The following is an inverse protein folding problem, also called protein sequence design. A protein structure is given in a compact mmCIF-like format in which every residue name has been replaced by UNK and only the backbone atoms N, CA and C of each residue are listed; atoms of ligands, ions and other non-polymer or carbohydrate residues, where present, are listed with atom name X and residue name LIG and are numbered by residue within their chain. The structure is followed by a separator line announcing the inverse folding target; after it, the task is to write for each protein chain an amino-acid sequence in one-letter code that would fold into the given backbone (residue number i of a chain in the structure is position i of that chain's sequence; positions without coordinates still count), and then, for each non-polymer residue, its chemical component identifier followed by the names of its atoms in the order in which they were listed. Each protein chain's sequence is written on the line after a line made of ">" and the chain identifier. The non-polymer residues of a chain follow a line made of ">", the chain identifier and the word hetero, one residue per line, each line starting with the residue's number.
data_IF_465742619966
#
_entry.id   IF_465742619966
#
_cell.length_a   1.000
_cell.length_b   1.000
_cell.length_c   1.000
_cell.angle_alpha   90.00
_cell.angle_beta   90.00
_cell.angle_gamma   90.00
#
_symmetry.space_group_name_H-M   'P 1'
#
loop_
_entity.id
_entity.type
_entity.pdbx_description
1 polymer ?
#
# COMPACT_ATOMS: atom_id res chain seq x y z
N UNK A 1 -4.50 28.99 -0.35
CA UNK A 1 -4.18 28.19 1.22
C UNK A 1 -3.37 27.16 1.66
N UNK A 2 -1.88 26.86 1.72
CA UNK A 2 -1.47 25.61 1.71
C UNK A 2 -1.46 25.23 3.49
N UNK A 3 -2.43 24.09 3.27
CA UNK A 3 -2.22 23.22 4.47
C UNK A 3 -0.87 22.54 5.39
N UNK A 4 -0.39 23.03 5.64
CA UNK A 4 0.55 22.74 6.02
C UNK A 4 -0.02 21.44 7.15
N UNK A 5 0.48 20.30 6.23
CA UNK A 5 -0.11 18.67 7.42
C UNK A 5 1.04 18.34 7.92
N UNK A 6 0.43 18.90 9.67
CA UNK A 6 1.48 18.38 10.74
C UNK A 6 1.00 16.96 10.73
N UNK A 7 2.01 15.90 10.65
CA UNK A 7 2.15 14.48 10.96
C UNK A 7 1.30 14.61 12.48
N UNK A 8 -0.38 13.48 12.49
CA UNK A 8 -0.29 12.96 13.57
C UNK A 8 0.43 12.40 14.23
N UNK A 9 1.39 12.53 15.24
CA UNK A 9 2.04 11.47 15.96
C UNK A 9 1.59 10.16 16.64
N UNK A 10 0.11 9.50 16.32
CA UNK A 10 -0.59 8.85 16.59
C UNK A 10 -0.48 7.19 16.53
N UNK A 11 0.06 7.30 15.02
CA UNK A 11 -0.04 5.68 14.15
C UNK A 11 1.06 5.30 14.15
N UNK A 12 1.50 4.48 15.41
CA UNK A 12 2.95 3.72 15.52
C UNK A 12 2.83 2.36 15.11
N UNK A 13 2.61 1.82 13.20
CA UNK A 13 2.19 0.78 12.86
C UNK A 13 3.49 1.05 12.30
N UNK A 14 4.80 0.44 12.56
CA UNK A 14 5.98 0.28 11.84
C UNK A 14 5.68 -1.12 10.93
N UNK A 15 6.40 -1.19 9.61
CA UNK A 15 6.66 -2.06 8.67
C UNK A 15 8.07 -2.10 8.12
N UNK A 16 7.85 -3.17 7.07
CA UNK A 16 9.25 -3.55 6.49
C UNK A 16 8.88 -3.27 4.96
N UNK A 17 9.85 -2.99 4.33
CA UNK A 17 9.63 -2.88 2.89
C UNK A 17 11.33 -3.48 2.38
N UNK A 18 11.34 -4.29 1.91
CA UNK A 18 12.97 -4.88 0.58
C UNK A 18 12.45 -4.83 -0.44
N UNK A 19 13.62 -4.58 -1.28
CA UNK A 19 13.62 -4.33 -2.68
C UNK A 19 14.65 -4.53 -3.18
N UNK A 20 14.73 -5.65 -4.18
CA UNK A 20 15.99 -6.53 -5.35
C UNK A 20 15.65 -6.07 -6.66
N UNK A 21 16.49 -5.22 -6.81
CA UNK A 21 16.39 -5.49 -8.65
C UNK A 21 17.44 -5.68 -9.25
N UNK A 22 17.60 -6.26 -10.90
CA UNK A 22 18.49 -5.82 -11.43
C UNK A 22 18.69 -5.35 -12.83
N UNK A 23 19.19 -4.69 -13.22
CA UNK A 23 19.63 -3.52 -14.24
C UNK A 23 19.98 -3.80 -15.20
N UNK A 24 19.73 -3.92 -16.35
CA UNK A 24 20.99 -4.21 -17.82
C UNK A 24 20.55 -2.66 -18.83
N UNK A 25 21.90 -1.81 -18.65
CA UNK A 25 21.74 -1.03 -19.54
C UNK A 25 21.81 -1.52 -21.21
N UNK A 26 21.00 -1.36 -22.46
CA UNK A 26 21.02 -2.01 -23.46
C UNK A 26 21.47 -0.50 -23.97
N UNK A 27 21.88 -0.82 -25.49
CA UNK A 27 22.19 -0.11 -26.46
C UNK A 27 21.66 1.23 -26.62
N UNK A 28 21.69 2.23 -27.22
CA UNK A 28 21.23 3.62 -27.29
C UNK A 28 20.14 3.92 -26.10
N UNK A 29 20.60 4.16 -25.34
CA UNK A 29 20.05 4.52 -24.01
C UNK A 29 18.79 4.04 -23.18
N UNK A 30 18.51 2.68 -24.06
CA UNK A 30 17.69 2.19 -23.09
C UNK A 30 18.02 1.38 -21.83
N UNK A 31 17.51 0.91 -20.81
CA UNK A 31 17.69 0.32 -19.36
C UNK A 31 16.44 -0.36 -19.17
N UNK A 32 17.00 -1.34 -18.94
CA UNK A 32 15.21 -3.07 -18.54
C UNK A 32 15.70 -3.09 -17.34
N UNK A 33 15.05 -3.07 -16.40
CA UNK A 33 15.15 -3.34 -14.88
C UNK A 33 13.54 -4.58 -14.72
N UNK A 34 14.58 -5.76 -13.95
CA UNK A 34 13.37 -6.31 -13.33
C UNK A 34 13.64 -6.60 -12.00
N UNK A 35 12.51 -6.12 -11.46
CA UNK A 35 12.47 -6.32 -9.79
C UNK A 35 11.69 -6.86 -8.73
N UNK A 36 12.11 -7.46 -7.38
CA UNK A 36 10.78 -7.71 -6.67
C UNK A 36 10.87 -7.37 -5.08
N UNK A 37 9.60 -7.05 -4.59
CA UNK A 37 9.67 -6.43 -3.45
C UNK A 37 8.88 -7.25 -2.12
N UNK A 38 9.21 -7.38 -1.20
CA UNK A 38 8.56 -7.54 -0.43
C UNK A 38 7.81 -6.91 1.00
N UNK A 39 7.03 -6.94 1.50
CA UNK A 39 6.33 -5.74 2.30
C UNK A 39 5.71 -6.35 3.48
N UNK A 40 6.03 -5.82 4.77
CA UNK A 40 4.95 -6.55 6.00
C UNK A 40 4.90 -5.15 6.84
N UNK A 41 3.50 -5.17 7.45
CA UNK A 41 3.20 -4.21 8.05
C UNK A 41 3.25 -4.71 9.76
N UNK A 42 2.00 -3.89 10.74
CA UNK A 42 1.49 -4.61 11.37
C UNK A 42 2.63 -4.62 12.83
N UNK A 43 3.92 -3.70 12.78
CA UNK A 43 5.05 -4.06 13.45
C UNK A 43 5.71 -5.15 13.62
N UNK A 44 5.86 -5.21 11.79
CA UNK A 44 6.80 -6.63 11.58
C UNK A 44 5.73 -8.14 11.29
N UNK A 45 4.87 -7.92 12.05
CA UNK A 45 3.53 -9.26 12.05
C UNK A 45 2.96 -10.05 10.81
N UNK A 46 2.48 -8.88 9.87
CA UNK A 46 1.68 -9.24 8.75
C UNK A 46 2.42 -9.17 7.99
N UNK A 47 2.34 -9.90 6.88
CA UNK A 47 2.88 -9.89 4.99
C UNK A 47 1.72 -9.06 4.75
N UNK A 48 1.98 -7.53 3.95
CA UNK A 48 1.28 -6.95 3.25
C UNK A 48 0.76 -7.42 1.95
N UNK A 49 2.14 -7.48 1.04
CA UNK A 49 2.15 -8.23 -0.02
C UNK A 49 4.04 -8.53 -0.52
N UNK A 50 3.46 -9.01 -1.76
CA UNK A 50 5.10 -9.11 -2.38
C UNK A 50 4.64 -8.80 -4.03
N UNK A 51 5.80 -8.46 -4.63
CA UNK A 51 5.46 -7.91 -6.35
C UNK A 51 6.16 -8.56 -6.73
N UNK A 52 6.81 -8.84 -7.44
CA UNK A 52 7.46 -9.06 -8.94
C UNK A 52 7.34 -7.90 -10.44
N UNK A 53 8.16 -6.94 -10.88
CA UNK A 53 8.04 -5.95 -12.02
C UNK A 53 8.99 -6.13 -13.15
N UNK A 54 9.06 -5.53 -13.89
CA UNK A 54 9.95 -5.74 -15.53
C UNK A 54 9.79 -4.07 -15.78
N UNK A 55 10.26 -3.62 -15.82
CA UNK A 55 10.51 -2.13 -16.89
C UNK A 55 11.23 -2.21 -17.89
N UNK A 56 11.18 -1.18 -18.61
CA UNK A 56 11.86 -0.53 -19.60
C UNK A 56 12.06 0.89 -19.90
N UNK A 57 13.20 1.03 -19.91
CA UNK A 57 13.11 2.77 -19.82
C UNK A 57 14.36 3.64 -21.12
N UNK A 58 13.99 4.38 -21.52
CA UNK A 58 14.65 5.35 -22.69
C UNK A 58 15.20 6.63 -21.89
N UNK A 59 16.35 6.88 -22.04
CA UNK A 59 16.82 8.56 -22.29
C UNK A 59 15.99 9.38 -23.80
N UNK A 60 15.49 9.94 -23.27
CA UNK A 60 14.74 10.47 -24.67
C UNK A 60 15.24 12.18 -24.75
N UNK A 61 15.89 12.66 -23.91
CA UNK A 61 16.42 13.96 -24.07
C UNK A 61 17.58 14.12 -23.36
N UNK A 62 18.64 14.78 -23.16
CA UNK A 62 20.24 14.89 -22.62
C UNK A 62 20.83 16.17 -23.30
N UNK A 63 20.96 17.12 -22.12
CA UNK A 63 21.82 18.57 -22.56
C UNK A 63 23.38 18.42 -23.09
N UNK A 64 23.65 19.41 -23.75
CA UNK A 64 25.03 19.19 -23.92
C UNK A 64 25.71 19.49 -22.58
N UNK A 65 25.78 19.80 -21.88
CA UNK A 65 26.52 19.90 -20.46
C UNK A 65 26.46 18.21 -19.56
N UNK A 66 25.65 17.68 -20.04
CA UNK A 66 24.81 16.14 -19.56
C UNK A 66 24.47 16.63 -18.07
N UNK A 67 24.46 17.52 -17.53
CA UNK A 67 23.54 17.81 -15.72
C UNK A 67 22.05 17.77 -16.38
N UNK A 68 21.80 17.98 -16.82
CA UNK A 68 20.09 17.70 -17.36
C UNK A 68 19.51 16.38 -18.46
N UNK A 69 18.71 15.74 -17.99
CA UNK A 69 18.25 14.73 -18.61
C UNK A 69 16.51 13.88 -18.24
N UNK A 70 15.91 13.98 -19.30
CA UNK A 70 14.78 12.80 -19.46
C UNK A 70 15.19 11.82 -19.89
N UNK A 71 14.24 10.63 -18.72
CA UNK A 71 14.17 9.29 -19.22
C UNK A 71 12.51 9.07 -19.63
N UNK A 72 12.11 8.24 -19.88
CA UNK A 72 10.51 7.81 -20.75
C UNK A 72 10.58 6.25 -20.33
N UNK A 73 9.31 5.31 -19.58
CA UNK A 73 9.50 4.41 -19.32
C UNK A 73 8.03 3.79 -19.25
N UNK A 74 8.11 2.58 -19.34
CA UNK A 74 7.16 1.93 -19.40
C UNK A 74 7.18 0.42 -18.42
N UNK A 75 6.43 0.24 -17.80
CA UNK A 75 6.45 -1.20 -17.03
C UNK A 75 5.05 -1.94 -17.00
N UNK A 76 5.16 -3.08 -16.06
CA UNK A 76 4.43 -4.10 -15.88
C UNK A 76 4.96 -4.74 -14.44
N UNK A 77 4.22 -4.44 -13.69
CA UNK A 77 4.07 -5.14 -12.19
C UNK A 77 2.81 -6.11 -11.42
N UNK A 78 3.29 -7.54 -11.41
CA UNK A 78 2.15 -8.40 -10.52
C UNK A 78 2.35 -8.21 -8.63
N UNK A 79 0.98 -8.09 -8.30
CA UNK A 79 1.45 -8.24 -7.03
C UNK A 79 0.95 -9.06 -6.54
N UNK A 80 0.81 -9.46 -5.10
CA UNK A 80 -0.06 -10.63 -4.23
C UNK A 80 -0.75 -9.87 -3.04
N UNK A 81 -1.15 -9.10 -2.74
CA UNK A 81 -1.64 -8.10 -1.91
C UNK A 81 -2.54 -9.28 -0.84
N UNK A 82 -1.95 -9.25 0.70
CA UNK A 82 -2.63 -10.29 1.69
C UNK A 82 -3.66 -8.93 2.19
N UNK A 83 -5.22 -9.49 2.48
CA UNK A 83 -5.69 -8.50 3.48
C UNK A 83 -6.02 -9.08 4.98
N UNK A 84 -6.06 -8.20 5.97
CA UNK A 84 -6.09 -8.84 6.62
C UNK A 84 -7.45 -8.96 7.37
N UNK A 85 -7.55 -10.10 8.21
CA UNK A 85 -9.01 -9.97 8.91
C UNK A 85 -9.52 -8.44 9.52
N UNK A 86 -10.81 -8.09 9.74
CA UNK A 86 -11.16 -6.97 10.39
C UNK A 86 -12.35 -7.38 10.76
N UNK A 87 -12.80 -6.61 11.96
CA UNK A 87 -14.15 -6.78 12.81
C UNK A 87 -14.63 -5.61 12.49
N UNK A 88 -16.06 -5.32 11.88
CA UNK A 88 -16.78 -4.61 12.27
C UNK A 88 -18.02 -4.19 12.79
N UNK A 89 -17.84 -3.49 14.00
CA UNK A 89 -19.12 -3.17 14.48
C UNK A 89 -20.50 -2.35 14.28
N UNK A 90 -21.43 -2.78 14.65
CA UNK A 90 -22.80 -2.20 14.43
C UNK A 90 -23.01 -1.49 15.91
N UNK A 91 -22.93 0.16 15.47
CA UNK A 91 -23.59 1.10 16.83
C UNK A 91 -23.83 2.58 15.89
N UNK A 92 -24.41 3.64 16.30
CA UNK A 92 -23.95 4.51 16.17
C UNK A 92 -22.54 5.17 14.98
N UNK A 93 -21.11 4.73 15.81
CA UNK A 93 -20.37 5.05 14.80
C UNK A 93 -19.51 3.70 15.21
N UNK A 94 -19.49 2.96 13.90
CA UNK A 94 -18.97 2.22 13.41
C UNK A 94 -17.38 1.87 13.42
N UNK A 95 -17.17 1.20 14.42
CA UNK A 95 -15.87 1.01 14.73
C UNK A 95 -15.10 -0.06 13.73
N UNK A 96 -13.91 0.22 13.15
CA UNK A 96 -13.71 -0.70 12.19
C UNK A 96 -12.03 -1.13 13.10
N UNK A 97 -12.27 -2.28 13.68
CA UNK A 97 -10.73 -3.38 13.88
C UNK A 97 -10.11 -4.20 13.13
N UNK A 98 -8.70 -3.58 12.90
CA UNK A 98 -7.96 -4.27 12.21
C UNK A 98 -6.35 -4.31 12.66
N UNK A 99 -6.04 -4.57 13.62
CA UNK A 99 -5.30 -4.49 14.47
C UNK A 99 -4.70 -5.84 15.02
N UNK A 100 -4.63 -7.30 14.27
CA UNK A 100 -3.61 -8.37 15.03
C UNK A 100 -4.77 -9.03 16.69
N UNK A 101 -5.23 -8.01 17.17
CA UNK A 101 -5.74 -8.58 18.39
C UNK A 101 -7.50 -9.38 18.32
N UNK A 102 -6.77 -10.58 18.99
CA UNK A 102 -8.29 -11.44 18.52
C UNK A 102 -9.60 -10.89 19.35
N UNK A 103 -10.99 -10.74 18.57
CA UNK A 103 -12.05 -9.92 18.65
C UNK A 103 -12.65 -10.32 20.41
N UNK A 104 -11.58 -11.07 20.88
CA UNK A 104 -12.35 -11.39 22.71
C UNK A 104 -11.74 -10.17 23.32
N UNK A 105 -10.91 -9.11 23.27
CA UNK A 105 -10.47 -8.35 23.87
C UNK A 105 -11.36 -6.84 23.69
N UNK A 106 -11.84 -7.18 22.59
CA UNK A 106 -12.89 -5.83 22.18
C UNK A 106 -14.31 -5.81 22.00
N UNK A 107 -15.55 -7.08 23.04
CA UNK A 107 -16.40 -7.66 23.10
C UNK A 107 -17.11 -6.81 24.44
N UNK A 108 -16.33 -6.19 25.47
CA UNK A 108 -17.29 -5.76 26.41
C UNK A 108 -18.11 -4.77 26.83
N UNK A 109 -18.69 -4.34 24.97
CA UNK A 109 -19.73 -3.40 25.21
C UNK A 109 -20.88 -4.30 24.80
N UNK A 110 -21.45 -5.79 24.62
CA UNK A 110 -22.42 -6.58 24.37
C UNK A 110 -23.00 -6.01 22.67
N UNK A 111 -21.69 -5.09 21.90
CA UNK A 111 -22.50 -4.92 20.09
C UNK A 111 -22.39 -6.37 19.48
N UNK A 112 -23.18 -6.01 18.50
CA UNK A 112 -23.59 -6.35 17.82
C UNK A 112 -22.26 -6.46 16.59
N UNK A 113 -21.65 -7.25 16.00
CA UNK A 113 -20.46 -7.42 14.97
C UNK A 113 -20.54 -8.15 13.41
N UNK A 114 -19.75 -7.65 12.88
CA UNK A 114 -19.60 -8.93 11.54
C UNK A 114 -17.84 -8.91 11.85
N UNK A 115 -17.38 -10.29 11.54
CA UNK A 115 -15.88 -10.56 10.92
C UNK A 115 -15.62 -11.39 10.01
N UNK A 116 -14.99 -10.56 9.23
CA UNK A 116 -14.23 -11.00 8.05
C UNK A 116 -12.97 -11.20 8.24
N UNK A 117 -12.94 -12.50 7.52
CA UNK A 117 -11.88 -13.31 7.17
C UNK A 117 -10.91 -12.56 6.29
N UNK A 118 -9.57 -12.86 6.44
CA UNK A 118 -8.45 -12.32 5.50
C UNK A 118 -8.30 -13.14 4.44
N UNK A 119 -8.18 -12.43 3.14
CA UNK A 119 -8.23 -13.01 2.01
C UNK A 119 -7.02 -12.43 1.27
N UNK A 120 -6.92 -13.18 0.02
CA UNK A 120 -5.68 -12.77 -0.81
C UNK A 120 -5.96 -12.36 -1.88
N UNK A 121 -5.41 -11.17 -2.63
CA UNK A 121 -5.82 -10.63 -3.96
C UNK A 121 -4.37 -10.75 -4.89
N UNK A 122 -4.45 -10.96 -6.42
CA UNK A 122 -3.66 -10.70 -7.51
C UNK A 122 -4.23 -9.19 -7.94
N UNK A 123 -2.93 -8.43 -8.13
CA UNK A 123 -3.29 -7.10 -8.84
C UNK A 123 -2.31 -7.00 -9.58
N UNK A 124 -2.51 -6.31 -11.15
CA UNK A 124 -1.68 -6.40 -12.37
C UNK A 124 -1.61 -4.80 -12.93
N UNK A 125 -0.31 -4.34 -12.12
CA UNK A 125 -0.23 -2.74 -12.84
C UNK A 125 0.83 -2.63 -14.23
N UNK A 126 0.17 -1.90 -14.75
CA UNK A 126 0.60 -1.08 -16.15
C UNK A 126 0.99 0.53 -16.02
N UNK A 127 2.23 0.78 -16.06
CA UNK A 127 2.26 2.18 -15.76
C UNK A 127 3.57 2.76 -16.92
N UNK A 128 3.25 3.79 -17.06
CA UNK A 128 4.12 4.77 -18.00
C UNK A 128 4.75 6.05 -17.30
N UNK A 129 5.69 6.18 -17.70
CA UNK A 129 6.71 7.51 -16.95
C UNK A 129 7.26 8.11 -17.37
N UNK A 130 7.49 9.23 -16.93
CA UNK A 130 8.95 10.58 -17.25
C UNK A 130 9.10 10.87 -16.34
N UNK A 131 10.64 11.41 -16.22
CA UNK A 131 11.53 11.16 -15.14
C UNK A 131 12.39 12.65 -15.95
N UNK A 132 11.81 13.48 -15.44
CA UNK A 132 13.36 14.80 -15.26
C UNK A 132 14.49 14.62 -14.29
N UNK A 133 15.80 14.33 -14.58
CA UNK A 133 16.32 14.54 -13.66
C UNK A 133 18.07 15.91 -13.35
N UNK A 134 18.40 16.49 -12.86
CA UNK A 134 18.96 17.63 -12.90
C UNK A 134 20.33 17.40 -12.18
N UNK A 135 21.05 17.74 -12.45
CA UNK A 135 22.16 17.96 -11.24
C UNK A 135 23.11 19.23 -11.52
N UNK A 136 23.32 19.77 -9.93
CA UNK A 136 23.60 20.73 -9.93
C UNK A 136 24.46 20.83 -8.71
N UNK A 137 26.07 21.15 -8.98
CA UNK A 137 27.31 20.80 -8.31
C UNK A 137 27.01 19.41 -7.65
N UNK A 138 26.80 19.10 -6.17
CA UNK A 138 26.67 17.88 -5.81
C UNK A 138 25.26 17.35 -5.74
N UNK A 139 24.38 18.70 -6.11
CA UNK A 139 22.21 18.01 -5.81
C UNK A 139 22.43 17.75 -6.92
N UNK A 140 21.53 16.16 -6.93
CA UNK A 140 21.07 15.74 -7.76
C UNK A 140 19.57 15.78 -7.46
N UNK A 141 18.70 16.93 -8.07
CA UNK A 141 16.99 16.89 -8.24
C UNK A 141 16.54 15.85 -9.23
N UNK A 142 15.36 15.11 -8.87
CA UNK A 142 14.45 14.60 -10.00
C UNK A 142 13.06 14.84 -10.13
N UNK A 143 12.33 15.00 -10.58
CA UNK A 143 11.12 15.13 -10.89
C UNK A 143 10.61 13.51 -11.73
N UNK A 144 9.29 13.46 -11.08
CA UNK A 144 8.95 11.77 -11.57
C UNK A 144 7.76 11.84 -11.99
N UNK A 145 6.84 11.98 -13.03
CA UNK A 145 5.17 11.58 -13.26
C UNK A 145 5.13 10.00 -13.56
N UNK A 146 3.94 9.48 -12.98
CA UNK A 146 4.02 8.13 -13.62
C UNK A 146 2.04 8.24 -13.67
N UNK A 147 1.77 7.61 -14.65
CA UNK A 147 0.49 7.42 -14.17
C UNK A 147 0.21 5.48 -14.30
N UNK A 148 -0.50 5.19 -13.84
CA UNK A 148 -0.99 4.09 -13.53
C UNK A 148 -2.64 3.41 -13.62
N UNK A 149 -2.09 2.82 -14.43
CA UNK A 149 -3.52 0.98 -14.60
C UNK A 149 -3.23 -0.02 -13.76
N UNK A 150 -4.13 -0.33 -12.56
CA UNK A 150 -4.17 -1.35 -11.69
C UNK A 150 -5.43 -2.25 -11.80
N UNK A 151 -5.23 -3.34 -12.35
CA UNK A 151 -6.79 -4.52 -12.29
C UNK A 151 -6.36 -5.07 -11.18
N UNK A 152 -7.09 -5.37 -10.08
CA UNK A 152 -7.81 -5.91 -8.88
C UNK A 152 -8.61 -6.86 -9.40
N UNK A 153 -7.69 -8.09 -8.84
CA UNK A 153 -8.72 -9.53 -9.55
C UNK A 153 -9.83 -9.85 -7.91
N UNK A 154 -10.75 -10.51 -8.65
CA UNK A 154 -12.23 -11.11 -7.62
C UNK A 154 -11.27 -11.69 -6.48
N UNK A 155 -11.89 -11.58 -5.23
CA UNK A 155 -11.90 -12.19 -4.21
C UNK A 155 -13.09 -12.91 -4.00
N UNK A 156 -12.43 -14.04 -2.89
CA UNK A 156 -13.40 -14.87 -1.80
C UNK A 156 -13.12 -14.93 -0.48
N UNK A 157 -14.04 -14.45 0.45
CA UNK A 157 -13.59 -14.35 1.96
C UNK A 157 -15.14 -14.97 2.72
N UNK A 158 -14.78 -15.66 4.04
CA UNK A 158 -16.14 -15.62 4.88
C UNK A 158 -16.35 -14.53 5.72
N UNK A 159 -17.34 -14.40 6.08
CA UNK A 159 -17.94 -13.62 6.80
C UNK A 159 -18.73 -14.17 7.89
N UNK A 160 -18.47 -13.61 9.37
CA UNK A 160 -19.35 -14.18 10.41
C UNK A 160 -19.99 -12.85 11.19
N UNK A 161 -21.28 -12.90 10.83
CA UNK A 161 -22.04 -11.80 11.41
C UNK A 161 -22.36 -13.01 13.18
N UNK A 162 -22.40 -11.74 14.09
CA UNK A 162 -22.76 -11.92 15.28
C UNK A 162 -23.37 -11.03 15.92
N UNK A 163 -24.77 -11.63 16.39
CA UNK A 163 -25.96 -10.12 16.99
C UNK A 163 -26.12 -10.93 18.45
N UNK A 164 -26.30 -9.92 19.42
CA UNK A 164 -26.67 -9.97 20.69
C UNK A 164 -28.22 -9.93 20.40
N UNK A 165 -28.47 -11.30 21.03
CA UNK A 165 -29.88 -11.50 21.53
C UNK A 165 -30.93 -11.04 21.87
N UNK A 166 -31.01 -9.77 22.56
CA UNK A 166 -31.62 -8.79 22.84
C UNK A 166 -31.82 -7.74 21.81
N UNK A 167 -30.94 -7.68 20.69
CA UNK A 167 -31.16 -7.03 19.54
C UNK A 167 -31.41 -7.52 18.22
N UNK A 168 -32.04 -9.03 18.42
CA UNK A 168 -33.05 -9.18 17.36
C UNK A 168 -34.20 -8.95 17.54
N UNK A 169 -34.61 -8.26 16.98
CA UNK A 169 -35.78 -7.29 16.73
C UNK A 169 -36.56 -7.47 14.99
N UNK A 170 -37.27 -8.28 14.80
CA UNK A 170 -36.62 -8.57 13.73
C UNK A 170 -37.26 -7.10 12.36
N UNK A 171 -36.92 -6.01 12.93
CA UNK A 171 -37.38 -4.35 12.03
C UNK A 171 -36.49 -3.58 11.28
N UNK A 172 -35.08 -4.46 11.33
CA UNK A 172 -34.23 -3.04 10.50
C UNK A 172 -33.01 -3.79 9.54
N UNK A 173 -33.34 -4.89 9.34
CA UNK A 173 -32.39 -5.52 8.07
C UNK A 173 -33.01 -5.87 6.89
N UNK A 174 -32.66 -4.16 5.88
CA UNK A 174 -32.81 -3.82 5.18
C UNK A 174 -31.87 -4.52 3.63
N UNK A 175 -31.31 -5.84 4.25
CA UNK A 175 -30.55 -7.04 3.13
C UNK A 175 -32.17 -7.77 3.51
N UNK A 176 -32.74 -8.46 1.90
CA UNK A 176 -33.92 -8.92 1.81
C UNK A 176 -33.53 -10.40 1.60
N UNK A 177 -32.34 -10.59 2.55
CA UNK A 177 -32.23 -12.65 2.27
C UNK A 177 -32.66 -12.89 3.52
N UNK A 178 -32.70 -12.27 4.54
CA UNK A 178 -33.19 -12.90 6.20
C UNK A 178 -34.53 -12.70 6.51
N UNK A 179 -35.22 -14.06 5.82
CA UNK A 179 -36.57 -14.46 6.81
C UNK A 179 -36.33 -14.30 7.82
N UNK A 180 -37.35 -13.81 9.39
CA UNK A 180 -37.41 -13.71 10.13
C UNK A 180 -37.39 -15.55 10.95
N UNK A 181 -38.22 -16.09 10.20
CA UNK A 181 -38.35 -17.37 10.51
C UNK A 181 -37.23 -18.65 10.71
N UNK A 182 -36.15 -18.28 10.11
CA UNK A 182 -34.86 -18.84 9.94
C UNK A 182 -34.30 -18.93 10.98
N UNK A 183 -34.05 -17.93 12.34
CA UNK A 183 -33.09 -18.10 13.21
C UNK A 183 -33.53 -19.27 14.70
N UNK A 184 -34.27 -20.03 14.00
CA UNK A 184 -33.95 -21.57 14.59
C UNK A 184 -33.14 -22.49 14.48
N UNK A 185 -32.31 -22.64 12.81
CA UNK A 185 -31.38 -22.71 12.50
C UNK A 185 -29.77 -21.85 12.66
N UNK A 186 -30.28 -20.85 13.45
CA UNK A 186 -28.98 -19.98 13.79
C UNK A 186 -27.73 -20.96 14.86
N UNK A 187 -26.65 -20.87 14.47
CA UNK A 187 -25.64 -21.42 15.96
C UNK A 187 -25.80 -19.69 16.95
N UNK A 188 -25.29 -20.74 17.75
CA UNK A 188 -25.62 -19.78 19.32
C UNK A 188 -24.10 -19.90 19.92
N UNK A 189 -23.16 -18.99 20.57
CA UNK A 189 -21.80 -18.79 21.03
C UNK A 189 -21.90 -17.80 22.12
N UNK A 190 -21.40 -17.75 23.10
CA UNK A 190 -21.22 -16.74 24.40
C UNK A 190 -19.30 -16.11 24.32
N UNK A 191 -19.54 -15.58 24.50
CA UNK A 191 -18.28 -14.59 23.45
C UNK A 191 -18.02 -13.52 25.05
N UNK A 192 -16.82 -13.65 25.50
CA UNK A 192 -17.05 -12.32 27.17
C UNK A 192 -18.00 -12.65 27.71
N UNK A 193 -18.78 -13.66 27.86
CA UNK A 193 -19.89 -13.79 28.93
C UNK A 193 -21.36 -12.72 28.11
N UNK A 194 -21.33 -12.94 26.82
CA UNK A 194 -22.56 -12.06 26.17
C UNK A 194 -23.00 -13.51 24.97
N UNK A 195 -24.19 -13.97 24.59
CA UNK A 195 -24.68 -14.28 24.40
C UNK A 195 -25.06 -14.10 22.45
N UNK A 196 -24.28 -14.32 21.91
CA UNK A 196 -24.11 -14.42 20.49
C UNK A 196 -25.05 -15.58 19.60
N UNK A 197 -25.68 -14.84 18.43
CA UNK A 197 -26.17 -15.78 17.72
C UNK A 197 -25.44 -15.40 16.13
N UNK A 198 -25.04 -16.30 15.28
CA UNK A 198 -23.97 -16.41 14.74
C UNK A 198 -24.20 -17.03 13.36
N UNK A 199 -24.36 -16.25 11.72
CA UNK A 199 -24.24 -16.57 10.70
C UNK A 199 -22.71 -16.89 10.07
N UNK A 200 -22.78 -17.98 9.59
CA UNK A 200 -21.69 -17.54 8.39
C UNK A 200 -22.14 -17.43 6.90
N UNK A 201 -21.47 -16.66 6.14
CA UNK A 201 -21.60 -16.16 5.01
C UNK A 201 -20.51 -16.24 4.08
N UNK A 202 -20.61 -16.26 2.88
CA UNK A 202 -19.02 -16.13 1.88
C UNK A 202 -19.34 -14.36 1.27
N UNK A 203 -18.57 -13.52 1.56
CA UNK A 203 -18.60 -12.37 0.36
C UNK A 203 -17.64 -12.55 -0.85
N UNK A 204 -18.44 -12.33 -1.64
CA UNK A 204 -18.05 -11.66 -3.18
C UNK A 204 -17.08 -10.50 -3.29
N UNK A 205 -16.17 -10.31 -3.57
CA UNK A 205 -15.60 -9.02 -3.44
C UNK A 205 -15.24 -9.25 -5.40
N UNK A 206 -16.21 -8.51 -6.62
CA UNK A 206 -15.76 -8.31 -7.80
C UNK A 206 -14.77 -7.79 -7.56
N UNK A 207 -13.71 -8.23 -9.13
CA UNK A 207 -12.95 -7.59 -9.91
C UNK A 207 -13.20 -5.81 -9.93
N UNK A 208 -12.11 -4.95 -9.67
CA UNK A 208 -12.24 -3.68 -9.85
C UNK A 208 -10.47 -3.32 -10.87
N UNK A 209 -10.44 -1.72 -10.72
CA UNK A 209 -9.53 -0.90 -11.27
C UNK A 209 -9.38 0.02 -10.95
N UNK A 210 -8.35 0.52 -10.97
CA UNK A 210 -7.72 2.04 -10.55
C UNK A 210 -6.70 2.87 -11.23
N UNK A 211 -6.93 4.16 -11.58
CA UNK A 211 -5.90 4.77 -11.76
C UNK A 211 -5.50 6.09 -11.78
N UNK A 212 -4.05 5.65 -11.32
CA UNK A 212 -3.66 6.91 -10.03
C UNK A 212 -2.62 7.20 -10.91
N UNK A 213 -2.15 8.65 -10.81
CA UNK A 213 -1.24 9.37 -11.35
C UNK A 213 -0.27 9.59 -9.90
N UNK A 214 1.12 9.26 -10.09
CA UNK A 214 1.96 9.77 -9.27
C UNK A 214 3.06 10.56 -9.34
N UNK A 215 2.92 11.64 -8.40
CA UNK A 215 4.32 12.67 -8.56
C UNK A 215 5.19 12.47 -7.45
N UNK A 216 6.32 12.38 -7.97
CA UNK A 216 7.73 12.58 -7.28
C UNK A 216 8.52 13.27 -7.55
N UNK A 217 8.99 14.22 -6.40
CA UNK A 217 10.34 14.86 -5.84
C UNK A 217 11.55 14.05 -5.42
N UNK A 218 12.20 13.62 -5.87
CA UNK A 218 13.76 13.45 -5.09
C UNK A 218 14.84 14.27 -5.06
N UNK A 219 15.18 14.83 -4.09
CA UNK A 219 17.00 14.70 -3.79
C UNK A 219 17.98 14.20 -2.91
N UNK A 220 19.44 14.34 -3.65
CA UNK A 220 20.22 14.00 -3.15
C UNK A 220 21.09 14.51 -3.29
N UNK A 221 21.84 14.33 -2.18
CA UNK A 221 23.29 14.97 -2.18
C UNK A 221 24.45 14.40 -1.76
N UNK A 222 25.46 14.32 -3.18
CA UNK A 222 26.71 14.07 -3.21
C UNK A 222 27.85 14.71 -2.29
N UNK A 223 28.14 13.95 -0.72
CA UNK A 223 29.32 14.46 0.56
C UNK A 223 30.28 14.56 -0.16
N UNK A 224 31.40 15.17 -0.32
CA UNK A 224 32.60 14.88 -0.58
C UNK A 224 33.61 13.74 0.26
N UNK A 225 34.02 12.82 -0.48
CA UNK A 225 34.54 11.49 0.43
C UNK A 225 34.12 10.84 1.18
N UNK A 226 33.06 11.25 1.34
CA UNK A 226 31.62 9.98 1.81
C UNK A 226 31.06 8.86 0.47
N UNK A 227 31.07 7.63 1.23
CA UNK A 227 30.79 6.61 0.33
C UNK A 227 29.08 6.30 -0.28
N UNK A 228 28.20 7.79 0.84
CA UNK A 228 26.74 7.48 1.38
C UNK A 228 26.57 8.60 0.85
N UNK A 229 25.38 9.04 -0.31
CA UNK A 229 24.88 9.74 -0.92
C UNK A 229 22.90 9.68 0.11
N UNK A 230 22.76 11.15 0.61
CA UNK A 230 21.64 11.10 1.56
C UNK A 230 20.48 11.75 0.57
N UNK A 231 19.79 11.07 1.08
CA UNK A 231 18.71 11.34 0.19
C UNK A 231 16.85 12.25 0.85
N UNK A 232 16.30 12.67 0.05
CA UNK A 232 14.80 13.24 0.92
C UNK A 232 13.86 13.15 -0.73
N UNK A 233 12.25 12.30 -0.11
CA UNK A 233 11.97 12.12 -1.30
C UNK A 233 10.30 11.98 -1.07
N UNK A 234 9.83 12.88 -1.82
CA UNK A 234 8.81 12.92 -1.70
C UNK A 234 7.59 12.69 -2.88
N UNK A 235 6.37 12.35 -2.47
CA UNK A 235 5.29 11.12 -3.68
C UNK A 235 3.92 11.42 -3.35
N UNK A 236 2.99 11.75 -3.90
CA UNK A 236 1.95 12.16 -3.73
C UNK A 236 1.19 11.12 -4.97
N UNK A 237 -0.14 10.82 -4.13
CA UNK A 237 -0.82 9.33 -5.68
C UNK A 237 -2.38 10.37 -5.64
N UNK A 238 -2.67 10.37 -6.97
CA UNK A 238 -3.96 11.14 -7.21
C UNK A 238 -4.47 10.04 -7.95
N UNK A 239 -5.76 9.98 -7.54
CA UNK A 239 -6.49 8.81 -7.83
C UNK A 239 -7.52 9.64 -9.03
N UNK A 240 -7.65 9.68 -10.49
CA UNK A 240 -8.05 10.06 -11.56
C UNK A 240 -9.48 9.83 -11.91
N UNK A 241 -9.68 8.13 -11.05
CA UNK A 241 -11.35 8.29 -10.87
C UNK A 241 -12.03 8.63 -10.33
N UNK A 242 -11.45 9.24 -9.24
CA UNK A 242 -12.29 10.08 -8.54
C UNK A 242 -12.29 11.72 -8.25
N UNK A 243 -11.90 12.33 -9.42
CA UNK A 243 -11.65 14.00 -9.81
C UNK A 243 -10.11 14.27 -8.94
N UNK A 244 -9.40 13.69 -9.17
CA UNK A 244 -8.09 13.89 -8.92
C UNK A 244 -7.39 14.07 -7.31
N UNK A 245 -8.55 13.64 -6.46
CA UNK A 245 -8.19 13.45 -5.33
C UNK A 245 -7.21 12.55 -4.62
N UNK A 246 -6.19 13.72 -3.71
CA UNK A 246 -5.22 12.65 -2.97
C UNK A 246 -5.39 11.40 -2.42
N UNK A 247 -5.09 10.29 -2.60
CA UNK A 247 -5.34 9.14 -2.30
C UNK A 247 -4.30 8.84 -0.97
N UNK A 248 -3.38 9.10 -1.24
CA UNK A 248 -2.00 9.29 -0.80
C UNK A 248 -0.69 9.88 -0.97
N UNK A 249 -0.01 10.25 -0.01
CA UNK A 249 0.87 11.09 0.64
C UNK A 249 2.21 10.10 0.82
N UNK A 250 3.39 10.17 0.79
CA UNK A 250 4.66 9.31 1.16
C UNK A 250 5.78 10.45 1.14
N UNK A 251 6.56 10.33 2.36
CA UNK A 251 7.76 10.77 2.61
C UNK A 251 9.02 9.95 2.42
N UNK A 252 10.38 9.58 2.28
CA UNK A 252 11.07 9.20 2.30
C UNK A 252 12.32 10.08 2.21
N UNK A 253 13.08 9.10 3.52
CA UNK A 253 14.90 9.58 3.47
C UNK A 253 15.49 8.45 4.01
N UNK A 254 16.74 9.00 3.57
CA UNK A 254 17.59 7.72 3.77
C UNK A 254 18.97 7.96 2.93
N UNK A 255 19.44 6.58 2.81
CA UNK A 255 21.03 7.09 2.27
C UNK A 255 21.18 5.66 1.04
N UNK A 256 21.73 6.35 -0.20
CA UNK A 256 22.30 5.44 -1.30
C UNK A 256 24.07 5.36 -1.18
N UNK A 257 24.25 3.75 -1.54
CA UNK A 257 25.57 3.72 -1.76
C UNK A 257 26.04 2.93 -2.89
N UNK A 258 27.23 2.77 -3.45
CA UNK A 258 27.10 1.94 -4.84
C UNK A 258 28.31 1.94 -4.45
N UNK A 259 29.11 -0.02 -4.22
CA UNK A 259 29.65 -0.74 -4.45
C UNK A 259 30.29 -1.19 -5.89
N UNK A 260 31.86 -0.58 -6.09
CA UNK A 260 31.94 -1.53 -7.46
C UNK A 260 31.04 -0.66 -8.39
N UNK A 261 30.37 0.18 -8.81
CA UNK A 261 29.52 0.93 -9.65
C UNK A 261 28.66 -0.33 -10.15
N UNK A 262 28.50 -1.06 -9.64
CA UNK A 262 27.84 -2.37 -9.73
C UNK A 262 26.54 -2.39 -8.86
N UNK A 263 27.00 -2.56 -7.67
CA UNK A 263 26.07 -2.50 -6.70
C UNK A 263 25.68 -1.37 -5.79
N UNK A 264 24.22 -1.14 -5.86
CA UNK A 264 23.56 -0.40 -5.27
C UNK A 264 22.67 -0.68 -4.26
N UNK A 265 22.49 0.17 -2.96
CA UNK A 265 22.37 -0.21 -2.00
C UNK A 265 21.65 1.14 -1.38
N UNK A 266 20.23 1.06 -0.98
CA UNK A 266 19.07 1.72 -0.01
C UNK A 266 18.83 1.84 1.22
N UNK A 267 19.18 1.92 2.46
CA UNK A 267 18.45 1.94 3.53
C UNK A 267 17.77 3.45 3.72
N UNK A 268 16.30 3.22 4.12
CA UNK A 268 15.66 4.50 4.12
C UNK A 268 14.82 4.39 5.23
N UNK A 269 14.09 5.18 5.67
CA UNK A 269 13.10 5.44 6.46
C UNK A 269 11.93 6.20 5.71
N UNK A 270 10.59 5.15 5.75
CA UNK A 270 9.47 5.50 4.78
C UNK A 270 8.46 6.24 5.55
N UNK A 271 7.88 7.29 5.71
CA UNK A 271 6.31 7.38 6.13
C UNK A 271 5.19 7.47 5.13
N UNK A 272 4.15 6.70 5.04
CA UNK A 272 3.14 6.90 4.05
C UNK A 272 1.51 7.36 4.94
N UNK A 273 1.16 8.19 4.47
CA UNK A 273 -0.13 8.68 5.12
C UNK A 273 -1.42 8.15 4.21
N UNK A 274 -1.91 7.56 4.20
CA UNK A 274 -3.47 7.63 3.35
C UNK A 274 -4.42 7.83 4.11
N UNK A 275 -5.59 7.86 3.12
CA UNK A 275 -6.56 8.31 2.61
C UNK A 275 -7.86 7.61 2.44
N UNK A 276 -7.67 6.14 2.09
CA UNK A 276 -8.21 5.18 1.46
C UNK A 276 -7.83 3.86 2.26
N UNK A 277 -8.68 2.94 2.44
CA UNK A 277 -8.48 1.53 3.09
C UNK A 277 -7.46 0.33 1.95
N UNK A 278 -7.18 0.42 1.07
CA UNK A 278 -6.35 -0.21 0.21
C UNK A 278 -5.18 -0.38 0.52
N UNK A 279 -4.44 0.54 1.56
CA UNK A 279 -3.02 0.70 1.53
C UNK A 279 -2.76 0.74 3.20
N UNK A 280 -2.05 0.29 4.09
CA UNK A 280 -1.73 0.50 5.30
C UNK A 280 -0.99 2.24 5.62
N UNK A 281 -1.41 3.13 6.20
CA UNK A 281 -0.44 4.24 6.87
C UNK A 281 0.58 3.79 7.42
N UNK A 282 1.05 4.55 8.13
CA UNK A 282 2.06 3.89 8.65
C UNK A 282 3.94 4.22 8.71
N UNK A 283 5.08 3.83 9.09
CA UNK A 283 6.41 4.10 9.31
C UNK A 283 6.90 2.66 8.90
N UNK A 284 7.82 2.41 7.84
CA UNK A 284 8.72 1.71 7.26
C UNK A 284 10.31 2.14 7.42
N UNK A 285 10.85 0.63 7.71
CA UNK A 285 12.10 0.21 7.13
C UNK A 285 12.29 0.23 5.75
N UNK A 286 13.01 0.90 5.02
CA UNK A 286 13.15 0.30 3.83
C UNK A 286 14.57 0.21 3.44
N UNK A 287 14.66 -1.66 2.91
CA UNK A 287 16.30 -2.13 2.34
C UNK A 287 16.19 -2.36 0.83
N UNK A 288 16.87 -1.65 0.27
CA UNK A 288 17.37 -1.83 -1.18
C UNK A 288 18.46 -2.57 -1.37
N UNK A 289 18.31 -3.34 -2.95
CA UNK A 289 19.84 -3.81 -3.31
C UNK A 289 19.04 -3.98 -5.44
N UNK A 290 20.27 -3.39 -5.95
CA UNK A 290 19.84 -3.52 -7.35
C UNK A 290 21.54 -4.04 -7.93
N UNK A 291 21.56 -4.81 -8.90
CA UNK A 291 22.67 -4.96 -9.40
C UNK A 291 22.55 -4.55 -10.58
N UNK A 292 23.62 -4.15 -10.87
CA UNK A 292 23.92 -3.42 -13.10
C UNK A 292 24.67 -3.80 -13.44
N UNK A 293 24.34 -4.69 -14.71
CA UNK A 293 25.12 -5.34 -15.95
C UNK A 293 26.12 -4.09 -16.35
#
# INVERSE_FOLDING_TARGET
>A
MAALFVPSVGQTNWGFRGDVGVEKKIANGFDAELEAQYRQTDNFRSTDRWSVGASLSKRVYRNKAKNFNVKAGIGYKYMRVYNEWKAKYKGPDSIIVSDGMKPQYYINNQLSFSLYDSYVNSRHRIFGSLQASLELDRFKISLREMVQYTYIGSASYQVTKFRVGSEYKAEDDDDDDDDPKDWRNKQYTKIGGTDYFYKNGIKNKAASHNYVLRSRINMAYDIPHWKYDPFVSFELFNGLDDGFKVEKSRLTTGFDFSFKKKHNFEVAYMWQNQHDDDEPAGSFICIGYKYEF
#
